data_IF_868710086303
#
_entry.id   IF_868710086303
#
_cell.length_a   1.000
_cell.length_b   1.000
_cell.length_c   1.000
_cell.angle_alpha   90.00
_cell.angle_beta   90.00
_cell.angle_gamma   90.00
#
_symmetry.space_group_name_H-M   'P 1'
#
loop_
_entity.id
_entity.type
_entity.pdbx_description
1 polymer ?
#
# COMPACT_ATOMS: atom_id res chain seq x y z
N UNK A 1 -12.19 -53.12 44.98
CA UNK A 1 -12.31 -53.09 42.87
C UNK A 1 -13.90 -51.60 42.78
N UNK A 2 -13.38 -50.32 42.28
CA UNK A 2 -14.38 -50.07 41.86
C UNK A 2 -13.85 -48.68 41.66
N UNK A 3 -12.75 -48.21 40.63
CA UNK A 3 -11.91 -47.06 39.63
C UNK A 3 -13.54 -46.70 38.96
N UNK A 4 -13.68 -45.75 39.62
CA UNK A 4 -14.34 -44.71 38.65
C UNK A 4 -13.41 -43.30 37.80
N UNK A 5 -13.81 -43.87 36.69
CA UNK A 5 -12.87 -43.43 35.58
C UNK A 5 -13.24 -41.56 35.60
N UNK A 6 -13.02 -40.52 36.14
CA UNK A 6 -13.68 -39.31 35.59
C UNK A 6 -13.06 -39.10 34.55
N UNK A 7 -13.52 -38.95 33.47
CA UNK A 7 -13.06 -38.25 31.75
C UNK A 7 -13.46 -36.86 32.38
N UNK A 8 -12.62 -36.08 32.05
CA UNK A 8 -12.50 -34.51 32.36
C UNK A 8 -11.85 -34.10 30.30
N UNK A 9 -13.18 -33.76 30.10
CA UNK A 9 -13.44 -32.95 28.79
C UNK A 9 -12.83 -31.79 29.22
N UNK A 10 -11.52 -31.37 28.62
CA UNK A 10 -10.51 -30.46 28.89
C UNK A 10 -11.16 -29.65 27.12
N UNK A 11 -12.30 -28.64 27.38
CA UNK A 11 -12.24 -27.50 26.25
C UNK A 11 -11.54 -26.39 26.31
N UNK A 12 -10.43 -26.72 25.31
CA UNK A 12 -9.09 -25.91 25.33
C UNK A 12 -10.36 -24.70 24.10
N UNK A 13 -9.82 -23.57 24.14
CA UNK A 13 -10.18 -22.37 23.68
C UNK A 13 -9.57 -21.94 22.75
N UNK A 14 -10.21 -22.47 21.69
CA UNK A 14 -9.62 -21.79 20.21
C UNK A 14 -9.03 -20.43 20.25
N UNK A 15 -8.17 -19.93 20.53
CA UNK A 15 -7.57 -18.47 20.19
C UNK A 15 -7.73 -18.57 19.35
N UNK A 16 -8.55 -17.10 18.58
CA UNK A 16 -8.71 -16.56 17.50
C UNK A 16 -7.33 -16.20 17.15
N UNK A 17 -6.50 -16.62 16.33
CA UNK A 17 -5.04 -15.91 15.70
C UNK A 17 -5.62 -14.86 15.28
N UNK A 18 -5.58 -13.57 15.78
CA UNK A 18 -5.83 -12.23 15.37
C UNK A 18 -4.35 -12.28 14.12
N UNK A 19 -4.64 -12.53 12.62
CA UNK A 19 -4.04 -12.33 11.64
C UNK A 19 -3.90 -10.70 12.12
N UNK A 20 -2.73 -9.93 12.64
CA UNK A 20 -2.34 -8.97 12.01
C UNK A 20 -1.73 -8.74 11.07
N UNK A 21 -2.74 -8.26 9.54
CA UNK A 21 -2.40 -8.24 8.54
C UNK A 21 -1.12 -6.77 8.93
N UNK A 22 -0.02 -7.12 7.92
CA UNK A 22 0.86 -6.24 8.09
C UNK A 22 0.39 -4.95 7.53
N UNK A 23 -0.03 -3.92 8.89
CA UNK A 23 -0.61 -2.45 8.29
C UNK A 23 0.78 -1.97 6.95
N UNK A 24 -0.54 -1.07 6.09
CA UNK A 24 0.56 -0.31 4.91
C UNK A 24 1.54 1.12 5.60
N UNK A 25 2.31 1.63 5.72
CA UNK A 25 3.14 2.16 5.66
C UNK A 25 3.08 3.08 4.29
N UNK A 26 2.49 4.48 5.37
CA UNK A 26 2.39 5.86 4.81
C UNK A 26 3.95 5.81 4.19
N UNK A 27 3.64 6.77 3.33
CA UNK A 27 4.97 7.58 2.63
C UNK A 27 5.24 8.71 1.80
N UNK A 28 6.27 9.16 1.88
CA UNK A 28 6.21 10.83 1.27
C UNK A 28 6.21 10.58 -0.27
N UNK A 29 5.39 11.51 -0.99
CA UNK A 29 5.64 11.24 -2.92
C UNK A 29 6.80 11.85 -2.99
N UNK A 30 7.65 12.21 -2.77
CA UNK A 30 9.02 12.88 -2.88
C UNK A 30 10.26 11.30 -3.16
N UNK A 31 9.69 10.63 -2.35
CA UNK A 31 10.81 9.22 -2.16
C UNK A 31 10.10 8.04 -2.90
N UNK A 32 9.10 8.04 -3.62
CA UNK A 32 8.27 7.08 -4.85
C UNK A 32 8.94 7.82 -6.10
N UNK A 33 9.24 6.57 -6.92
CA UNK A 33 8.83 6.77 -8.38
C UNK A 33 7.33 6.20 -8.58
N UNK A 34 7.16 6.98 -9.33
CA UNK A 34 5.70 7.06 -9.77
C UNK A 34 5.16 6.46 -11.12
N UNK A 35 6.63 5.99 -11.65
CA UNK A 35 6.09 5.17 -12.96
C UNK A 35 6.39 3.85 -12.76
N UNK A 36 7.11 3.24 -11.60
CA UNK A 36 7.50 1.64 -11.52
C UNK A 36 7.26 1.32 -9.99
N UNK A 37 6.60 2.57 -9.38
CA UNK A 37 5.39 2.13 -7.82
C UNK A 37 6.73 1.63 -6.95
N UNK A 38 8.04 2.39 -6.95
CA UNK A 38 8.77 1.57 -6.31
C UNK A 38 9.03 2.73 -5.33
N UNK A 39 9.55 2.74 -4.04
CA UNK A 39 10.11 3.54 -2.82
C UNK A 39 11.51 3.77 -3.03
N UNK A 40 12.12 4.68 -2.23
CA UNK A 40 13.99 4.59 -2.34
C UNK A 40 14.29 5.51 -1.47
N UNK A 41 15.52 5.39 -0.53
CA UNK A 41 16.13 6.04 0.34
C UNK A 41 16.79 7.64 0.43
N UNK A 42 16.28 8.06 -1.14
CA UNK A 42 16.30 9.81 -1.05
C UNK A 42 15.31 10.36 -2.11
N UNK A 43 15.32 12.01 -1.94
CA UNK A 43 14.41 12.57 -2.77
C UNK A 43 14.65 12.04 -4.00
N UNK A 44 13.22 11.59 -5.52
CA UNK A 44 13.48 11.62 -6.77
C UNK A 44 12.94 13.19 -7.42
N UNK A 45 13.17 12.85 -8.68
CA UNK A 45 13.13 13.95 -9.51
C UNK A 45 11.67 14.50 -9.66
N UNK A 46 11.80 15.81 -9.51
CA UNK A 46 10.13 16.93 -9.56
C UNK A 46 10.07 16.78 -10.98
N UNK A 47 8.54 16.41 -11.09
CA UNK A 47 8.42 16.74 -12.51
C UNK A 47 7.06 17.82 -12.32
N UNK A 48 6.61 18.71 -12.51
CA UNK A 48 5.40 19.66 -12.67
C UNK A 48 4.69 19.58 -13.57
N UNK A 49 3.40 19.13 -14.04
CA UNK A 49 2.27 19.08 -14.58
C UNK A 49 0.96 19.90 -14.11
N UNK A 50 0.45 20.59 -14.98
CA UNK A 50 -0.78 21.19 -14.42
C UNK A 50 -0.82 21.72 -13.07
N UNK A 51 0.51 22.13 -12.21
CA UNK A 51 0.40 23.04 -11.50
C UNK A 51 0.72 21.68 -9.85
N UNK A 52 0.76 20.72 -10.78
CA UNK A 52 1.02 19.19 -9.61
C UNK A 52 2.46 18.70 -9.56
N UNK A 53 3.28 18.32 -8.75
CA UNK A 53 4.18 17.80 -8.68
C UNK A 53 3.75 15.90 -8.85
N UNK A 54 4.80 15.38 -9.49
CA UNK A 54 5.09 14.23 -9.66
C UNK A 54 6.46 13.73 -9.52
N UNK A 55 6.73 12.36 -9.56
CA UNK A 55 7.80 12.06 -8.80
C UNK A 55 8.65 10.74 -9.76
N UNK A 56 9.76 10.79 -10.48
CA UNK A 56 10.21 9.97 -10.88
C UNK A 56 11.80 9.52 -10.73
N UNK A 57 12.35 8.52 -10.85
CA UNK A 57 13.65 7.94 -10.61
C UNK A 57 15.28 7.95 -11.41
N UNK A 58 14.16 8.75 -12.96
CA UNK A 58 15.57 8.64 -13.92
C UNK A 58 14.75 9.48 -15.12
N UNK A 59 15.61 10.14 -15.60
CA UNK A 59 15.21 11.11 -16.95
C UNK A 59 14.11 10.29 -17.45
N UNK A 60 13.96 9.23 -18.08
CA UNK A 60 12.94 8.09 -18.76
C UNK A 60 11.84 8.13 -17.97
N UNK A 61 11.81 8.48 -16.68
CA UNK A 61 10.38 8.29 -16.04
C UNK A 61 10.26 9.80 -15.81
N UNK A 62 10.98 10.47 -15.71
CA UNK A 62 10.37 12.01 -15.44
C UNK A 62 9.62 12.32 -17.34
N UNK A 63 10.42 11.86 -18.33
CA UNK A 63 9.97 12.26 -19.69
C UNK A 63 7.92 11.84 -19.52
N UNK A 64 8.38 10.65 -19.23
CA UNK A 64 6.78 9.91 -19.10
C UNK A 64 6.01 10.22 -18.39
N UNK A 65 6.34 10.85 -17.29
CA UNK A 65 5.01 11.94 -16.41
C UNK A 65 4.70 13.31 -17.13
N UNK A 66 5.98 13.87 -17.40
CA UNK A 66 5.19 15.13 -18.33
C UNK A 66 4.80 14.87 -19.34
N UNK A 67 4.82 13.90 -20.37
CA UNK A 67 3.73 13.39 -21.62
C UNK A 67 2.58 12.17 -21.78
N UNK A 68 3.05 11.21 -21.10
CA UNK A 68 2.16 10.39 -20.19
C UNK A 68 0.88 10.58 -19.52
N UNK A 69 -0.12 10.76 -19.41
CA UNK A 69 -1.14 11.05 -18.50
C UNK A 69 -1.45 9.65 -17.74
N UNK A 70 -1.23 8.47 -18.00
CA UNK A 70 -1.83 7.60 -17.69
C UNK A 70 -0.61 7.20 -16.29
N UNK A 71 0.56 7.57 -16.59
CA UNK A 71 1.73 7.34 -15.68
C UNK A 71 1.48 8.33 -14.28
N UNK A 72 0.81 9.75 -14.61
CA UNK A 72 0.14 9.66 -13.63
C UNK A 72 -0.94 9.63 -12.53
N UNK A 73 -1.84 8.48 -12.89
CA UNK A 73 -2.65 7.81 -12.60
C UNK A 73 -2.75 6.43 -11.97
N UNK A 74 -3.78 6.58 -10.88
CA UNK A 74 -3.68 5.08 -10.75
C UNK A 74 -4.96 4.73 -10.20
N UNK A 75 -5.24 3.38 -9.69
CA UNK A 75 -6.66 3.09 -9.51
C UNK A 75 -6.26 2.57 -8.06
N UNK A 76 -7.10 3.38 -7.05
CA UNK A 76 -7.59 3.01 -5.60
C UNK A 76 -8.07 2.10 -5.59
N UNK A 77 -7.16 0.37 -4.71
CA UNK A 77 -8.07 -0.45 -4.52
C UNK A 77 -8.98 -1.26 -3.56
N UNK A 78 -9.43 0.04 -2.79
CA UNK A 78 -10.85 0.23 -2.09
C UNK A 78 -11.48 0.68 -2.46
N UNK A 79 -11.65 1.70 -3.24
CA UNK A 79 -13.04 2.06 -3.86
C UNK A 79 -13.33 1.72 -5.66
N UNK A 80 -12.02 1.55 -6.27
CA UNK A 80 -11.84 1.31 -7.48
C UNK A 80 -11.82 2.64 -8.41
N UNK A 81 -11.87 3.48 -7.70
CA UNK A 81 -11.74 4.51 -8.74
C UNK A 81 -10.64 5.24 -8.69
N UNK A 82 -9.99 5.69 -10.11
CA UNK A 82 -9.26 6.63 -10.72
C UNK A 82 -8.67 7.69 -9.78
N UNK A 83 -7.29 7.55 -9.92
CA UNK A 83 -6.89 8.61 -8.95
C UNK A 83 -5.72 9.07 -9.63
N UNK A 84 -5.13 10.44 -9.19
CA UNK A 84 -4.04 10.98 -9.99
C UNK A 84 -3.16 11.28 -8.13
N UNK A 85 -1.81 10.43 -9.17
CA UNK A 85 -1.18 10.13 -8.08
C UNK A 85 -0.01 11.49 -7.03
N UNK A 86 -0.21 12.86 -7.74
CA UNK A 86 0.05 14.10 -7.22
C UNK A 86 -0.53 14.18 -5.75
N UNK A 87 -1.96 13.65 -5.99
CA UNK A 87 -2.93 14.12 -4.53
C UNK A 87 -3.40 13.15 -4.01
N UNK A 88 -2.26 11.76 -3.99
CA UNK A 88 -3.40 10.43 -3.60
C UNK A 88 -2.33 10.40 -2.59
N UNK A 89 -3.00 9.70 -1.15
CA UNK A 89 -2.32 8.91 -0.32
C UNK A 89 -1.41 7.93 -0.86
N UNK A 90 -0.41 7.82 -0.28
CA UNK A 90 0.47 6.53 -0.80
C UNK A 90 0.67 5.69 0.21
N UNK A 91 0.96 4.50 -0.15
CA UNK A 91 1.19 3.32 1.25
C UNK A 91 2.02 1.80 0.28
N UNK A 92 3.01 1.98 1.41
CA UNK A 92 3.59 0.67 0.65
C UNK A 92 3.74 -0.35 1.55
N UNK A 93 3.51 -2.03 0.94
CA UNK A 93 3.60 -2.85 2.04
C UNK A 93 4.64 -3.46 2.59
N UNK A 94 5.14 -4.86 3.19
CA UNK A 94 5.95 -5.34 3.63
C UNK A 94 7.33 -5.73 2.97
N UNK A 95 6.67 -6.14 1.62
CA UNK A 95 7.52 -6.85 -0.24
C UNK A 95 7.51 -5.34 -0.47
N UNK A 96 7.29 -4.19 -0.55
CA UNK A 96 7.75 -2.89 -1.36
C UNK A 96 6.82 -2.53 -1.98
N UNK A 97 5.55 -3.17 -2.46
CA UNK A 97 4.63 -2.60 -3.16
C UNK A 97 3.86 -1.51 -2.80
N UNK A 98 3.89 -0.65 -3.94
CA UNK A 98 3.09 0.62 -4.00
C UNK A 98 1.62 1.15 -3.87
N UNK A 99 0.94 1.81 -3.87
CA UNK A 99 -0.50 1.22 -3.68
C UNK A 99 -0.70 3.05 -3.30
N UNK A 100 -1.59 2.95 -4.51
CA UNK A 100 -2.29 4.83 -4.19
C UNK A 100 -3.72 5.29 -3.84
N UNK A 101 -4.39 6.09 -2.39
CA UNK A 101 -5.16 5.91 -2.33
C UNK A 101 -5.74 7.22 -2.34
N UNK A 102 -7.45 7.58 -2.40
CA UNK A 102 -8.18 8.63 -2.67
C UNK A 102 -8.57 9.53 -1.21
N UNK A 103 -8.07 8.44 0.00
CA UNK A 103 -8.01 9.08 1.51
C UNK A 103 -7.55 8.15 2.20
N UNK A 104 -7.40 8.16 3.17
CA UNK A 104 -6.17 7.84 4.54
C UNK A 104 -7.36 6.83 4.82
N UNK A 105 -8.58 7.02 4.86
CA UNK A 105 -9.64 5.32 5.11
C UNK A 105 -9.12 4.77 4.33
N UNK A 106 -9.09 5.02 3.00
CA UNK A 106 -8.66 3.70 2.04
C UNK A 106 -7.67 3.13 2.16
N UNK A 107 -6.56 4.02 2.81
CA UNK A 107 -5.16 3.19 3.06
C UNK A 107 -5.51 2.65 4.35
N UNK A 108 -5.71 2.89 5.34
CA UNK A 108 -6.24 2.05 6.44
C UNK A 108 -7.26 0.59 6.43
N UNK A 109 -8.17 0.92 5.07
CA UNK A 109 -8.92 0.03 5.21
C UNK A 109 -8.53 -1.21 4.07
N UNK A 110 -7.36 -1.08 3.27
CA UNK A 110 -6.72 -1.62 2.61
C UNK A 110 -5.98 -2.74 3.13
N UNK A 111 -5.71 -4.15 2.71
CA UNK A 111 -5.21 -5.17 3.20
C UNK A 111 -4.24 -5.84 1.87
N UNK A 112 -3.04 -5.86 1.27
CA UNK A 112 -2.75 -6.11 0.47
C UNK A 112 -2.78 -8.10 0.78
N UNK A 113 -3.14 -8.61 -0.37
CA UNK A 113 -2.99 -10.07 -0.56
C UNK A 113 -1.62 -10.40 -0.30
N UNK A 114 -1.08 -11.08 0.80
CA UNK A 114 0.53 -11.92 0.89
C UNK A 114 0.52 -12.70 -0.39
N UNK A 115 1.24 -12.65 -1.19
CA UNK A 115 1.59 -13.68 -2.50
C UNK A 115 2.91 -14.65 -2.07
#
# INVERSE_FOLDING_TARGET
MKLLAVLAIIVLPFGAAHAESPALKKVEPQFVCMVNNAVFDKPQIPVEVSGKTYYGCCSMCKERLAKDTSARMATDPVSGKSVDKASAVIGEDAAGAVYYFESEANLKAYTPAQK
#
